data_IF_381500950619
#
_entry.id   IF_381500950619
#
_cell.length_a   1.000
_cell.length_b   1.000
_cell.length_c   1.000
_cell.angle_alpha   90.00
_cell.angle_beta   90.00
_cell.angle_gamma   90.00
#
_symmetry.space_group_name_H-M   'P 1'
#
loop_
_entity.id
_entity.type
_entity.pdbx_description
1 polymer ?
#
# COMPACT_ATOMS: atom_id res chain seq x y z
N UNK A 1 -10.83 -41.14 -14.12
CA UNK A 1 -10.30 -39.83 -14.69
C UNK A 1 -10.86 -38.51 -13.55
N UNK A 2 -9.50 -38.41 -12.34
CA UNK A 2 -10.42 -37.35 -11.31
C UNK A 2 -10.15 -36.17 -11.41
N UNK A 3 -10.85 -35.05 -10.92
CA UNK A 3 -10.97 -34.01 -11.40
C UNK A 3 -10.00 -33.35 -10.35
N UNK A 4 -8.68 -32.63 -10.95
CA UNK A 4 -8.38 -32.36 -9.68
C UNK A 4 -8.84 -30.64 -8.94
N UNK A 5 -9.23 -30.76 -7.98
CA UNK A 5 -9.55 -29.83 -6.79
C UNK A 5 -8.55 -28.83 -7.02
N UNK A 6 -9.52 -27.48 -7.99
CA UNK A 6 -8.53 -25.98 -8.02
C UNK A 6 -7.75 -25.65 -6.46
N UNK A 7 -6.85 -25.29 -5.98
CA UNK A 7 -5.99 -25.17 -5.18
C UNK A 7 -6.38 -23.86 -4.53
N UNK A 8 -6.56 -23.59 -3.47
CA UNK A 8 -7.02 -22.21 -2.94
C UNK A 8 -6.28 -21.24 -3.20
N UNK A 9 -5.09 -21.00 -4.33
CA UNK A 9 -4.83 -19.90 -4.39
C UNK A 9 -5.65 -19.21 -5.69
N UNK A 10 -5.92 -20.02 -6.40
CA UNK A 10 -7.17 -19.18 -7.08
C UNK A 10 -8.09 -18.34 -6.99
N UNK A 11 -8.64 -17.69 -5.90
CA UNK A 11 -10.03 -17.06 -5.47
C UNK A 11 -9.20 -15.84 -4.12
N UNK A 12 -8.09 -15.41 -4.27
CA UNK A 12 -8.04 -14.24 -3.94
C UNK A 12 -8.05 -13.28 -5.00
N UNK A 13 -9.48 -12.61 -4.75
CA UNK A 13 -9.72 -11.27 -5.59
C UNK A 13 -8.81 -10.53 -6.18
N UNK A 14 -8.02 -10.16 -7.31
CA UNK A 14 -6.91 -9.91 -7.55
C UNK A 14 -6.23 -8.61 -6.53
N UNK A 15 -5.93 -8.01 -5.29
CA UNK A 15 -6.01 -6.53 -4.46
C UNK A 15 -5.18 -5.67 -5.19
N UNK A 16 -5.40 -4.97 -5.23
CA UNK A 16 -5.10 -3.91 -5.87
C UNK A 16 -3.60 -3.21 -5.49
N UNK A 17 -3.45 -3.39 -3.95
CA UNK A 17 -1.85 -3.27 -3.64
C UNK A 17 -1.41 -5.10 -3.29
N UNK A 18 -0.35 -5.12 -4.34
CA UNK A 18 0.81 -6.37 -3.72
C UNK A 18 1.87 -5.39 -2.75
N UNK A 19 2.52 -6.74 -2.04
CA UNK A 19 3.35 -6.46 -1.24
C UNK A 19 4.64 -5.84 -1.69
N UNK A 20 4.65 -5.78 -2.54
CA UNK A 20 6.07 -5.36 -2.69
C UNK A 20 5.82 -3.52 -3.20
N UNK A 21 4.40 -3.31 -3.96
CA UNK A 21 3.90 -1.97 -3.80
C UNK A 21 3.43 -1.94 -2.05
N UNK A 22 3.42 -2.47 -1.26
CA UNK A 22 3.30 -1.39 0.09
C UNK A 22 4.82 -1.79 0.45
N UNK A 23 5.51 -2.62 0.47
CA UNK A 23 7.05 -2.08 0.60
C UNK A 23 7.68 -0.76 -0.32
N UNK A 24 7.40 -0.42 -1.47
CA UNK A 24 7.67 0.45 -2.01
C UNK A 24 6.89 1.74 -1.45
N UNK A 25 5.71 1.88 -1.27
CA UNK A 25 4.76 2.61 -0.08
C UNK A 25 5.57 3.18 0.81
N UNK A 26 5.67 2.07 2.20
CA UNK A 26 6.41 2.44 2.91
C UNK A 26 7.57 3.05 2.97
N UNK A 27 8.40 2.56 2.03
CA UNK A 27 10.05 2.86 1.69
C UNK A 27 9.62 4.52 1.23
N UNK A 28 8.75 4.92 0.52
CA UNK A 28 8.53 6.47 -0.13
C UNK A 28 7.91 7.49 1.49
N UNK A 29 7.18 6.78 2.11
CA UNK A 29 5.87 7.58 3.25
C UNK A 29 7.56 7.43 3.97
N UNK A 30 8.37 6.79 4.33
CA UNK A 30 9.27 6.83 5.19
C UNK A 30 10.65 8.06 4.56
N UNK A 31 10.48 8.42 3.59
CA UNK A 31 11.36 9.25 3.18
C UNK A 31 10.59 10.84 3.18
N UNK A 32 9.83 10.69 3.02
CA UNK A 32 8.97 11.87 2.44
C UNK A 32 7.71 12.58 3.86
N UNK A 33 8.14 11.81 5.12
CA UNK A 33 7.06 12.07 5.89
C UNK A 33 6.06 12.52 5.36
N UNK A 34 5.03 12.18 4.67
CA UNK A 34 3.82 13.36 4.36
C UNK A 34 2.65 13.59 5.84
N UNK A 35 2.73 12.30 6.54
CA UNK A 35 2.06 12.85 7.72
C UNK A 35 2.29 13.52 8.81
N UNK A 36 3.65 14.49 8.31
CA UNK A 36 4.40 15.25 9.46
C UNK A 36 3.79 17.01 8.63
N UNK A 37 3.30 17.35 7.76
CA UNK A 37 3.34 17.88 7.06
C UNK A 37 1.73 18.79 7.58
N UNK A 38 1.76 19.49 8.46
CA UNK A 38 0.13 20.05 9.33
C UNK A 38 -0.74 20.80 7.92
N UNK A 39 -0.09 21.74 6.98
CA UNK A 39 -0.43 22.53 6.32
C UNK A 39 -1.05 21.80 5.49
N UNK A 40 0.08 21.20 4.54
CA UNK A 40 -0.03 20.89 2.95
C UNK A 40 -0.20 18.78 3.09
N UNK A 41 -0.41 18.48 4.01
CA UNK A 41 -1.16 16.54 3.84
C UNK A 41 -0.96 16.30 2.37
N UNK A 42 -2.20 16.98 2.30
CA UNK A 42 -2.77 16.23 0.69
C UNK A 42 -1.62 16.53 -0.34
N UNK A 43 -0.90 17.65 -0.28
CA UNK A 43 -0.08 17.74 -1.69
C UNK A 43 1.26 16.94 -1.22
N UNK A 44 1.47 16.63 0.20
CA UNK A 44 2.42 15.88 0.47
C UNK A 44 2.16 14.14 -0.05
N UNK A 45 0.93 14.20 0.39
CA UNK A 45 0.94 12.71 -0.31
C UNK A 45 0.60 12.55 -1.72
N UNK A 46 -0.08 13.51 -2.40
CA UNK A 46 0.26 13.24 -4.03
C UNK A 46 1.85 13.52 -4.39
N UNK A 47 2.77 14.14 -3.92
CA UNK A 47 4.15 13.87 -3.90
C UNK A 47 4.93 11.99 -3.68
N UNK A 48 4.39 11.87 -2.89
CA UNK A 48 4.74 10.28 -2.51
C UNK A 48 4.04 9.73 -3.89
N UNK A 49 2.77 9.63 -4.32
CA UNK A 49 2.27 9.25 -5.51
C UNK A 49 2.90 9.25 -6.79
N UNK A 50 3.65 10.74 -6.96
CA UNK A 50 4.58 11.09 -7.42
C UNK A 50 5.42 9.91 -8.11
N UNK A 51 6.08 10.34 -6.88
CA UNK A 51 7.35 8.66 -6.61
C UNK A 51 7.23 7.42 -7.03
N UNK A 52 6.06 7.02 -6.23
CA UNK A 52 5.64 6.09 -6.03
C UNK A 52 5.71 5.39 -7.64
N UNK A 53 4.77 6.29 -8.68
CA UNK A 53 5.01 6.04 -9.91
C UNK A 53 6.22 6.30 -10.95
N UNK A 54 7.21 6.58 -10.49
CA UNK A 54 8.65 6.77 -11.23
C UNK A 54 9.43 5.47 -10.33
N UNK A 55 9.00 4.35 -9.52
CA UNK A 55 9.51 3.73 -9.23
C UNK A 55 9.69 2.26 -10.55
N UNK A 56 10.61 2.07 -11.00
CA UNK A 56 10.24 0.73 -12.02
C UNK A 56 9.70 -0.39 -11.37
N UNK A 57 8.76 -1.14 -12.21
CA UNK A 57 7.94 -1.58 -11.67
C UNK A 57 6.55 -1.73 -10.85
N UNK A 58 6.58 -0.36 -10.08
CA UNK A 58 5.37 0.07 -9.93
C UNK A 58 4.61 0.25 -10.97
N UNK A 59 3.14 -0.64 -11.54
CA UNK A 59 2.29 -1.19 -12.07
C UNK A 59 1.19 -0.47 -11.87
N UNK A 60 0.88 0.72 -10.48
CA UNK A 60 -0.88 1.31 -10.33
C UNK A 60 -0.89 2.24 -11.32
N UNK A 61 -1.59 2.45 -12.28
CA UNK A 61 -2.33 3.62 -12.97
C UNK A 61 -3.83 4.17 -11.99
N UNK A 62 -3.54 5.32 -12.03
CA UNK A 62 -4.04 6.06 -11.65
C UNK A 62 -3.88 6.29 -9.99
N UNK A 63 -2.93 5.70 -9.56
CA UNK A 63 -2.42 6.10 -8.25
C UNK A 63 -2.06 7.64 -7.67
N UNK A 64 -3.18 8.19 -7.09
CA UNK A 64 -3.24 9.64 -6.03
C UNK A 64 -2.75 9.72 -4.80
N UNK A 65 -2.79 10.76 -3.86
CA UNK A 65 -2.48 10.85 -3.05
C UNK A 65 -3.43 10.47 -1.90
N UNK A 66 -4.43 10.34 -2.38
CA UNK A 66 -5.54 9.93 -1.19
C UNK A 66 -5.43 8.32 -1.32
N UNK A 67 -5.42 7.82 -2.26
CA UNK A 67 -5.44 6.15 -2.59
C UNK A 67 -3.85 6.05 -1.78
N UNK A 68 -2.82 6.65 -1.90
CA UNK A 68 -1.46 6.25 -1.28
C UNK A 68 -1.63 6.41 0.50
N UNK A 69 -2.34 7.62 0.83
CA UNK A 69 -2.67 7.92 2.21
C UNK A 69 -3.86 6.53 2.53
N UNK A 70 -5.07 6.39 2.21
CA UNK A 70 -5.60 5.60 2.75
C UNK A 70 -4.52 3.98 2.86
N UNK A 71 -3.98 4.20 2.05
CA UNK A 71 -3.12 2.33 1.87
C UNK A 71 -2.24 2.12 3.04
N UNK A 72 -1.11 3.43 3.19
CA UNK A 72 -0.62 3.48 4.69
C UNK A 72 -1.52 3.03 5.89
N UNK A 73 -2.44 4.48 6.12
CA UNK A 73 -3.37 3.99 7.21
C UNK A 73 -4.17 2.69 7.92
N UNK A 74 -4.17 1.79 6.38
CA UNK A 74 -4.92 0.93 6.97
C UNK A 74 -3.00 -0.17 6.77
N UNK A 75 -2.39 0.23 6.18
CA UNK A 75 -1.06 -0.81 7.12
C UNK A 75 -1.11 -0.97 8.81
N UNK A 76 -0.56 0.44 8.79
CA UNK A 76 -0.61 1.05 10.44
C UNK A 76 -1.68 0.40 11.49
N UNK A 77 -2.75 0.16 10.50
CA UNK A 77 -4.20 -0.26 11.76
C UNK A 77 -3.82 -1.90 11.60
N UNK A 78 -3.62 -2.09 10.85
CA UNK A 78 -3.63 -3.68 10.81
C UNK A 78 -1.72 -4.27 11.42
N UNK A 79 -1.16 -3.51 11.15
CA UNK A 79 0.35 -3.42 11.95
C UNK A 79 -0.10 -3.21 13.58
N UNK A 80 -0.78 -2.13 14.06
CA UNK A 80 -1.03 -2.08 15.26
C UNK A 80 -1.69 -3.25 15.99
N UNK A 81 -3.33 -3.76 15.37
CA UNK A 81 -4.00 -4.10 15.64
C UNK A 81 -3.00 -6.03 16.21
N UNK A 82 -2.02 -6.54 14.88
CA UNK A 82 -1.31 -7.39 15.22
C UNK A 82 -0.24 -7.48 16.38
N UNK A 83 -0.06 -6.19 16.55
CA UNK A 83 1.55 -5.88 18.20
C UNK A 83 0.36 -5.69 19.09
N UNK A 84 -1.35 -5.42 18.90
CA UNK A 84 -2.03 -5.64 20.31
C UNK A 84 -2.19 -7.02 20.56
N UNK A 85 -2.20 -7.59 19.63
CA UNK A 85 -2.69 -9.02 19.86
C UNK A 85 -1.54 -10.21 20.06
N UNK A 86 -0.38 -9.54 19.86
CA UNK A 86 0.93 -10.12 20.38
C UNK A 86 1.71 -9.93 21.70
N UNK A 87 0.48 -9.21 22.60
CA UNK A 87 1.06 -9.12 23.92
C UNK A 87 0.58 -10.28 24.96
#
# INVERSE_FOLDING_TARGET
>A
MTRLRPTREGQQARKWWSDADDMSLLTQVNIYLPFKQAKNTTKAWDAVANKLRQVHGFGRIGLDGKKASSRFYQLMWVHRKFQESSK
#
